data_IF_495299869711
#
_entry.id   IF_495299869711
#
_cell.length_a   1.000
_cell.length_b   1.000
_cell.length_c   1.000
_cell.angle_alpha   90.00
_cell.angle_beta   90.00
_cell.angle_gamma   90.00
#
_symmetry.space_group_name_H-M   'P 1'
#
loop_
_entity.id
_entity.type
_entity.pdbx_description
1 polymer ?
#
# COMPACT_ATOMS: atom_id res chain seq x y z
N UNK A 1 21.20 3.85 -59.76
CA UNK A 1 21.19 2.88 -60.46
C UNK A 1 21.66 1.95 -58.85
N UNK A 2 20.65 1.28 -58.49
CA UNK A 2 20.74 0.18 -57.48
C UNK A 2 19.48 -0.54 -56.96
N UNK A 3 19.05 -1.73 -57.70
CA UNK A 3 17.59 -2.31 -57.69
C UNK A 3 17.84 -3.35 -56.37
N UNK A 4 16.93 -2.96 -55.53
CA UNK A 4 17.03 -4.68 -54.61
C UNK A 4 15.31 -4.97 -54.51
N UNK A 5 14.90 -6.32 -54.70
CA UNK A 5 13.71 -6.47 -55.30
C UNK A 5 12.84 -6.91 -54.19
N UNK A 6 11.44 -7.17 -54.34
CA UNK A 6 10.47 -7.78 -53.69
C UNK A 6 10.26 -9.10 -53.75
N UNK A 7 10.27 -9.49 -52.91
CA UNK A 7 9.85 -10.96 -52.69
C UNK A 7 8.88 -11.10 -51.72
N UNK A 8 7.67 -11.64 -52.62
CA UNK A 8 6.14 -11.81 -52.38
C UNK A 8 6.35 -13.47 -52.02
N UNK A 9 5.30 -14.01 -51.17
CA UNK A 9 5.49 -15.18 -50.40
C UNK A 9 3.83 -16.00 -50.75
N UNK A 10 3.72 -17.02 -51.51
CA UNK A 10 2.83 -17.49 -51.82
C UNK A 10 1.80 -18.05 -51.27
N UNK A 11 0.72 -18.22 -50.95
CA UNK A 11 -0.13 -19.15 -50.77
C UNK A 11 -0.58 -20.23 -51.44
N UNK A 12 -0.51 -21.25 -50.28
CA UNK A 12 -1.18 -22.52 -51.11
C UNK A 12 -0.26 -23.64 -50.78
N UNK A 13 -0.13 -24.61 -49.59
CA UNK A 13 -0.78 -26.13 -50.13
C UNK A 13 -1.61 -26.72 -48.86
N UNK A 14 -2.66 -26.91 -49.54
CA UNK A 14 -3.70 -27.93 -48.65
C UNK A 14 -3.86 -28.94 -49.84
N UNK A 15 -3.51 -30.12 -49.13
CA UNK A 15 -3.62 -31.50 -49.43
C UNK A 15 -3.12 -32.31 -48.97
N UNK A 16 -3.96 -32.72 -47.80
CA UNK A 16 -5.06 -34.49 -47.79
C UNK A 16 -3.85 -35.56 -48.05
N UNK A 17 -4.41 -36.62 -46.79
CA UNK A 17 -4.25 -37.97 -46.81
C UNK A 17 -4.41 -38.73 -45.68
N UNK A 18 -5.73 -38.81 -45.80
CA UNK A 18 -6.65 -39.94 -45.10
C UNK A 18 -5.62 -41.61 -45.42
N UNK A 19 -5.59 -42.25 -44.59
CA UNK A 19 -5.48 -43.48 -44.48
C UNK A 19 -5.73 -44.22 -43.41
N UNK A 20 -7.10 -44.74 -42.92
CA UNK A 20 -7.04 -45.85 -41.90
C UNK A 20 -6.38 -46.78 -41.88
N UNK A 21 -5.76 -47.66 -40.66
CA UNK A 21 -6.19 -49.14 -40.61
C UNK A 21 -5.32 -49.69 -39.20
N UNK A 22 -6.73 -50.24 -38.51
CA UNK A 22 -6.19 -50.87 -37.46
C UNK A 22 -5.29 -51.96 -37.55
N UNK A 23 -4.33 -52.25 -36.04
CA UNK A 23 -4.29 -53.36 -35.64
C UNK A 23 -3.13 -53.37 -34.23
N UNK A 24 -3.21 -54.07 -33.10
CA UNK A 24 -2.82 -53.95 -31.82
C UNK A 24 -1.37 -54.99 -31.86
N UNK A 25 -0.18 -54.61 -31.29
CA UNK A 25 0.07 -55.20 -30.71
C UNK A 25 1.53 -54.41 -29.61
N UNK A 26 1.41 -54.88 -27.87
CA UNK A 26 2.40 -54.83 -27.22
C UNK A 26 3.43 -53.88 -27.12
N UNK A 27 3.92 -52.92 -26.89
CA UNK A 27 5.36 -52.30 -26.34
C UNK A 27 4.68 -51.91 -25.12
N UNK A 28 5.06 -52.55 -23.63
CA UNK A 28 5.50 -51.60 -22.52
C UNK A 28 6.76 -50.78 -22.70
N UNK A 29 6.11 -49.51 -22.48
CA UNK A 29 6.85 -48.14 -22.18
C UNK A 29 6.45 -47.82 -20.15
N UNK A 30 7.87 -48.21 -19.54
CA UNK A 30 7.99 -47.73 -18.25
C UNK A 30 7.43 -46.15 -17.74
N UNK A 31 6.19 -46.21 -17.10
CA UNK A 31 6.47 -45.09 -16.27
C UNK A 31 7.41 -44.75 -15.65
N UNK A 32 8.15 -43.60 -16.35
CA UNK A 32 9.25 -43.05 -14.90
C UNK A 32 8.21 -41.63 -14.40
N UNK A 33 8.05 -41.81 -12.77
CA UNK A 33 7.19 -41.17 -12.15
C UNK A 33 8.06 -39.74 -12.35
N UNK A 34 7.49 -39.25 -12.89
CA UNK A 34 7.85 -37.20 -12.84
C UNK A 34 6.46 -36.73 -12.78
N UNK A 35 6.68 -36.56 -11.80
CA UNK A 35 5.46 -35.96 -10.86
C UNK A 35 4.81 -34.34 -11.18
N UNK A 36 4.85 -33.78 -12.08
CA UNK A 36 4.23 -33.07 -12.86
C UNK A 36 2.32 -32.71 -12.68
N UNK A 37 2.18 -31.98 -11.31
CA UNK A 37 0.48 -32.37 -10.91
C UNK A 37 -0.13 -30.75 -11.87
N UNK A 38 -0.05 -30.97 -12.92
CA UNK A 38 -1.08 -29.73 -13.72
C UNK A 38 -2.44 -30.75 -14.37
N UNK A 39 -3.16 -31.27 -13.33
CA UNK A 39 -4.55 -31.48 -13.65
C UNK A 39 -5.33 -30.03 -13.74
N UNK A 40 -5.25 -29.49 -15.46
CA UNK A 40 -6.56 -28.64 -15.83
C UNK A 40 -7.59 -29.11 -14.89
N UNK A 41 -9.05 -28.50 -14.59
CA UNK A 41 -10.13 -29.05 -13.87
C UNK A 41 -10.91 -29.04 -14.81
N UNK A 42 -11.50 -29.96 -15.05
CA UNK A 42 -12.57 -30.23 -15.79
C UNK A 42 -13.72 -29.09 -16.21
N UNK A 43 -13.55 -28.65 -15.17
CA UNK A 43 -14.41 -27.06 -15.42
C UNK A 43 -13.96 -26.04 -15.99
N UNK A 44 -12.71 -25.87 -16.19
CA UNK A 44 -12.08 -24.97 -16.76
C UNK A 44 -12.07 -25.14 -17.95
N UNK A 45 -11.80 -26.64 -18.39
CA UNK A 45 -12.23 -26.93 -19.83
C UNK A 45 -13.30 -27.04 -20.46
N UNK A 46 -14.86 -27.09 -19.67
CA UNK A 46 -16.23 -26.59 -20.46
C UNK A 46 -16.47 -25.13 -20.17
N UNK A 47 -15.90 -24.38 -19.74
CA UNK A 47 -15.70 -22.78 -19.47
C UNK A 47 -15.17 -22.36 -20.87
N UNK A 48 -13.76 -22.71 -20.95
CA UNK A 48 -13.37 -22.48 -22.49
C UNK A 48 -13.46 -22.97 -23.44
N UNK A 49 -14.47 -24.15 -23.35
CA UNK A 49 -15.62 -24.55 -24.62
C UNK A 49 -17.05 -23.83 -24.56
N UNK A 50 -17.64 -23.39 -23.55
CA UNK A 50 -18.39 -22.41 -23.91
C UNK A 50 -17.86 -21.20 -24.76
N UNK A 51 -17.11 -20.35 -24.08
CA UNK A 51 -16.18 -19.49 -24.75
C UNK A 51 -16.14 -19.58 -26.16
N UNK A 52 -15.34 -20.77 -26.77
CA UNK A 52 -15.12 -21.33 -27.88
C UNK A 52 -16.48 -20.84 -29.04
N UNK A 53 -17.54 -21.81 -28.19
CA UNK A 53 -18.99 -21.85 -28.93
C UNK A 53 -19.39 -20.49 -29.25
N UNK A 54 -19.32 -19.32 -28.12
CA UNK A 54 -20.28 -18.23 -28.38
C UNK A 54 -19.01 -17.23 -29.38
N UNK A 55 -17.87 -17.64 -29.58
CA UNK A 55 -17.55 -16.81 -30.68
C UNK A 55 -17.38 -17.46 -32.12
N UNK A 56 -17.98 -18.61 -32.15
CA UNK A 56 -18.38 -19.33 -33.55
C UNK A 56 -19.66 -18.99 -33.79
N UNK A 57 -20.27 -18.60 -32.93
CA UNK A 57 -21.63 -18.01 -32.85
C UNK A 57 -21.56 -16.51 -33.37
N UNK A 58 -21.17 -15.86 -32.30
CA UNK A 58 -20.43 -14.69 -33.28
C UNK A 58 -19.94 -14.41 -34.54
N UNK A 59 -18.90 -14.89 -34.99
CA UNK A 59 -18.59 -15.38 -36.77
C UNK A 59 -19.49 -15.64 -37.30
N UNK A 60 -20.60 -16.49 -37.33
CA UNK A 60 -21.78 -16.81 -37.88
C UNK A 60 -22.76 -15.73 -38.25
N UNK A 61 -22.62 -14.89 -37.22
CA UNK A 61 -23.78 -13.69 -37.53
C UNK A 61 -23.04 -12.64 -38.23
N UNK A 62 -21.89 -12.46 -37.70
CA UNK A 62 -20.96 -11.60 -38.51
C UNK A 62 -20.81 -11.92 -39.83
N UNK A 63 -21.02 -13.33 -40.35
CA UNK A 63 -20.95 -14.40 -41.70
C UNK A 63 -21.91 -13.67 -42.80
N UNK A 64 -23.08 -14.24 -41.84
CA UNK A 64 -24.35 -13.96 -41.93
C UNK A 64 -25.07 -12.25 -42.38
N UNK A 65 -24.32 -11.22 -41.30
CA UNK A 65 -24.48 -10.08 -42.24
C UNK A 65 -23.68 -9.51 -43.16
N UNK A 66 -22.39 -10.12 -43.37
CA UNK A 66 -21.53 -9.70 -44.84
C UNK A 66 -22.41 -10.53 -45.85
N UNK A 67 -22.91 -11.37 -45.71
CA UNK A 67 -23.62 -12.01 -47.03
C UNK A 67 -25.14 -11.05 -47.39
N UNK A 68 -25.71 -11.02 -46.45
CA UNK A 68 -26.99 -9.69 -46.62
C UNK A 68 -26.05 -8.34 -47.28
N UNK A 69 -24.74 -8.08 -46.94
CA UNK A 69 -24.57 -6.82 -47.16
C UNK A 69 -24.08 -7.13 -48.68
N UNK A 70 -23.30 -8.46 -48.87
CA UNK A 70 -23.06 -9.01 -50.41
C UNK A 70 -23.99 -9.01 -51.44
N UNK A 71 -25.06 -9.51 -50.82
CA UNK A 71 -26.75 -9.68 -51.61
C UNK A 71 -27.42 -8.51 -51.68
N UNK A 72 -27.25 -7.40 -50.90
CA UNK A 72 -28.20 -5.85 -50.98
C UNK A 72 -27.25 -5.65 -52.12
N UNK A 73 -25.92 -5.59 -52.12
CA UNK A 73 -24.79 -5.12 -53.73
C UNK A 73 -25.32 -5.95 -54.37
N UNK A 74 -25.27 -6.81 -54.77
CA UNK A 74 -25.97 -7.73 -56.06
C UNK A 74 -27.31 -7.02 -56.31
N UNK A 75 -28.39 -6.62 -55.28
CA UNK A 75 -30.01 -6.58 -56.13
C UNK A 75 -29.99 -5.09 -56.51
N UNK A 76 -29.42 -4.01 -56.23
CA UNK A 76 -29.16 -2.62 -56.32
C UNK A 76 -29.07 -2.24 -57.70
N UNK A 77 -29.01 -2.90 -58.56
CA UNK A 77 -28.64 -2.31 -60.18
C UNK A 77 -29.53 -1.94 -61.11
N UNK A 78 -31.02 -1.58 -60.30
CA UNK A 78 -32.13 -1.10 -61.10
C UNK A 78 -32.95 0.47 -60.07
N UNK A 79 -31.87 1.02 -59.53
CA UNK A 79 -32.11 2.41 -59.04
C UNK A 79 -31.77 3.22 -59.02
N UNK A 80 -32.03 4.37 -60.23
CA UNK A 80 -30.60 5.88 -59.61
C UNK A 80 -30.91 6.53 -58.96
N UNK A 81 -29.76 5.99 -57.93
CA UNK A 81 -28.94 6.76 -56.71
C UNK A 81 -27.97 7.30 -57.36
N UNK A 82 -27.56 8.60 -57.87
CA UNK A 82 -26.58 9.38 -57.94
C UNK A 82 -25.60 8.52 -57.27
N UNK A 83 -24.61 8.11 -57.60
CA UNK A 83 -23.52 7.01 -56.88
C UNK A 83 -22.60 7.94 -56.32
N UNK A 84 -22.75 8.86 -56.64
CA UNK A 84 -21.42 10.09 -55.66
C UNK A 84 -22.23 10.04 -54.40
N UNK A 85 -23.11 10.25 -54.36
CA UNK A 85 -24.24 10.96 -52.84
C UNK A 85 -24.04 9.34 -51.91
N UNK A 86 -24.00 7.89 -52.88
CA UNK A 86 -23.95 6.85 -51.86
C UNK A 86 -22.38 6.13 -51.12
N UNK A 87 -21.76 6.51 -52.59
CA UNK A 87 -20.07 6.69 -51.67
C UNK A 87 -20.04 7.76 -50.73
N UNK A 88 -20.06 9.10 -51.21
CA UNK A 88 -20.08 9.95 -49.98
C UNK A 88 -20.35 9.49 -48.93
N UNK A 89 -21.57 9.51 -48.21
CA UNK A 89 -22.68 8.64 -47.42
C UNK A 89 -21.82 7.54 -46.71
N UNK A 90 -21.06 6.43 -47.69
CA UNK A 90 -20.39 4.99 -47.18
C UNK A 90 -19.13 5.74 -46.22
N UNK A 91 -18.60 6.71 -47.24
CA UNK A 91 -17.15 7.19 -46.96
C UNK A 91 -16.90 7.60 -45.35
N UNK A 92 -18.28 9.19 -45.34
CA UNK A 92 -18.44 9.46 -43.96
C UNK A 92 -19.06 8.53 -42.49
N UNK A 93 -19.81 7.69 -43.28
CA UNK A 93 -19.65 6.27 -42.24
C UNK A 93 -18.61 5.69 -41.92
N UNK A 94 -17.92 5.23 -42.79
CA UNK A 94 -16.28 4.89 -42.37
C UNK A 94 -15.42 5.77 -41.63
N UNK A 95 -15.66 6.91 -41.70
CA UNK A 95 -14.88 8.10 -40.95
C UNK A 95 -15.20 8.09 -39.47
N UNK A 96 -16.71 8.34 -39.93
CA UNK A 96 -16.96 8.00 -38.98
C UNK A 96 -17.01 7.00 -37.54
N UNK A 97 -17.30 5.87 -37.99
CA UNK A 97 -16.80 4.63 -37.47
C UNK A 97 -15.58 4.59 -36.97
N UNK A 98 -14.60 4.83 -38.11
CA UNK A 98 -13.20 4.25 -37.60
C UNK A 98 -12.96 5.44 -36.75
N UNK A 99 -13.03 7.20 -36.90
CA UNK A 99 -13.12 8.02 -35.78
C UNK A 99 -13.53 8.03 -34.06
N UNK A 100 -14.80 7.13 -34.42
CA UNK A 100 -14.95 6.68 -32.69
C UNK A 100 -14.52 5.19 -32.28
N UNK A 101 -14.16 4.41 -33.18
CA UNK A 101 -13.16 3.22 -32.77
C UNK A 101 -12.28 3.75 -32.30
N UNK A 102 -11.30 4.75 -32.84
CA UNK A 102 -10.30 5.45 -32.49
C UNK A 102 -10.22 6.39 -31.21
N UNK A 103 -10.95 6.32 -30.93
CA UNK A 103 -11.08 7.77 -29.18
C UNK A 103 -12.07 6.50 -28.77
N UNK A 104 -12.70 5.97 -28.72
CA UNK A 104 -12.40 4.58 -27.67
C UNK A 104 -11.83 4.06 -27.41
N UNK A 105 -10.38 3.42 -28.17
CA UNK A 105 -9.02 3.27 -27.89
C UNK A 105 -8.39 3.91 -27.24
N UNK A 106 -8.10 5.32 -27.80
CA UNK A 106 -7.41 6.81 -27.16
C UNK A 106 -8.22 6.59 -25.47
N UNK A 107 -9.04 6.64 -25.59
CA UNK A 107 -9.71 7.13 -24.26
C UNK A 107 -9.61 5.46 -23.15
N UNK A 108 -9.82 4.56 -23.43
CA UNK A 108 -9.58 3.04 -23.00
C UNK A 108 -7.80 2.79 -22.60
N UNK A 109 -7.20 3.65 -23.71
CA UNK A 109 -5.52 3.61 -23.16
C UNK A 109 -5.44 4.58 -22.15
N UNK A 110 -5.94 5.81 -22.25
CA UNK A 110 -5.84 6.82 -21.32
C UNK A 110 -6.46 6.53 -19.73
N UNK A 111 -7.84 5.92 -19.95
CA UNK A 111 -7.99 5.46 -18.57
C UNK A 111 -7.14 4.21 -17.97
N UNK A 112 -6.14 3.31 -18.89
CA UNK A 112 -5.61 2.24 -18.38
C UNK A 112 -4.23 3.37 -17.53
N UNK A 113 -3.61 4.17 -18.16
CA UNK A 113 -2.05 5.14 -17.96
C UNK A 113 -2.79 5.71 -16.63
N UNK A 114 -3.90 6.20 -16.53
CA UNK A 114 -4.16 6.92 -15.01
C UNK A 114 -4.07 6.29 -14.49
N UNK A 115 -4.97 4.64 -14.15
CA UNK A 115 -4.63 3.96 -13.40
C UNK A 115 -3.05 3.23 -13.03
N UNK A 116 -2.39 3.33 -14.10
CA UNK A 116 -0.98 2.73 -13.58
C UNK A 116 -0.26 4.02 -13.09
N UNK A 117 -0.45 5.48 -13.29
CA UNK A 117 -0.39 6.60 -12.40
C UNK A 117 -0.38 6.54 -11.16
N UNK A 118 -1.72 6.46 -10.97
CA UNK A 118 -2.63 6.05 -9.52
C UNK A 118 -1.76 5.33 -8.81
N UNK A 119 -1.81 3.98 -9.42
CA UNK A 119 -0.88 2.52 -8.24
C UNK A 119 0.54 2.52 -8.03
N UNK A 120 1.00 3.64 -9.26
CA UNK A 120 2.91 3.58 -9.10
C UNK A 120 2.92 4.51 -7.83
N UNK A 121 1.93 5.80 -7.95
CA UNK A 121 2.04 6.79 -6.54
C UNK A 121 1.80 6.08 -5.53
N UNK A 122 0.46 5.42 -5.24
CA UNK A 122 0.37 4.64 -4.07
C UNK A 122 1.48 3.55 -3.65
N UNK A 123 2.15 3.13 -4.66
CA UNK A 123 3.76 2.16 -4.65
C UNK A 123 4.56 2.92 -3.88
N UNK A 124 4.84 3.90 -4.51
CA UNK A 124 5.83 5.08 -3.84
C UNK A 124 5.40 5.26 -2.62
N UNK A 125 4.04 6.05 -2.14
CA UNK A 125 3.29 6.00 -0.94
C UNK A 125 3.89 4.62 0.00
N UNK A 126 3.12 3.76 0.16
CA UNK A 126 3.66 2.84 0.86
C UNK A 126 5.11 2.48 1.02
N UNK A 127 5.74 2.46 -0.05
CA UNK A 127 7.44 2.15 0.11
C UNK A 127 8.08 3.64 1.03
N UNK A 128 7.32 4.64 1.00
CA UNK A 128 7.78 5.69 1.85
C UNK A 128 7.58 5.35 3.36
N UNK A 129 6.30 5.10 3.41
CA UNK A 129 5.82 4.40 4.99
C UNK A 129 6.39 3.33 5.53
N UNK A 130 6.86 2.55 4.08
CA UNK A 130 7.67 1.27 5.01
C UNK A 130 9.08 1.75 5.49
N UNK A 131 9.81 2.24 4.81
CA UNK A 131 10.82 3.18 5.34
C UNK A 131 11.11 3.62 6.48
N UNK A 132 9.78 4.67 6.59
CA UNK A 132 10.18 4.96 8.01
C UNK A 132 9.63 4.56 9.10
N UNK A 133 9.13 3.13 8.81
CA UNK A 133 8.84 2.10 10.28
C UNK A 133 9.35 1.11 9.69
N UNK A 134 10.95 0.87 9.22
CA UNK A 134 11.63 0.06 8.87
C UNK A 134 11.56 -1.03 10.12
N UNK A 135 11.85 -0.64 11.25
CA UNK A 135 12.01 -1.28 12.48
C UNK A 135 10.46 -1.85 13.09
N UNK A 136 9.29 -1.48 12.24
CA UNK A 136 8.30 -2.23 12.80
C UNK A 136 7.85 -3.19 11.57
N UNK A 137 8.20 -3.45 10.50
CA UNK A 137 8.32 -3.69 9.46
C UNK A 137 9.49 -4.92 8.87
N UNK A 138 10.58 -4.91 9.51
CA UNK A 138 11.57 -5.72 9.81
C UNK A 138 10.61 -7.17 10.77
N UNK A 139 9.89 -6.87 11.36
CA UNK A 139 9.87 -8.03 12.45
C UNK A 139 8.53 -9.14 11.56
N UNK A 140 9.13 -9.98 10.83
CA UNK A 140 8.04 -11.12 10.35
C UNK A 140 6.82 -11.19 10.49
N UNK A 141 6.29 -11.41 12.24
CA UNK A 141 5.10 -11.34 12.57
C UNK A 141 4.14 -10.45 12.56
N UNK A 142 4.79 -9.30 12.50
CA UNK A 142 4.21 -7.82 12.21
C UNK A 142 3.97 -7.30 10.80
N UNK A 143 4.99 -7.69 9.78
CA UNK A 143 4.62 -8.07 8.20
C UNK A 143 3.58 -8.41 8.12
N UNK A 144 3.42 -9.77 8.36
CA UNK A 144 2.43 -10.64 7.85
C UNK A 144 0.79 -10.49 7.96
N UNK A 145 0.80 -9.57 9.66
CA UNK A 145 -0.35 -9.14 10.06
C UNK A 145 -0.87 -7.90 8.62
N UNK A 146 0.31 -6.90 8.90
CA UNK A 146 -0.26 -5.86 8.19
C UNK A 146 -0.46 -5.96 6.78
N UNK A 147 0.38 -7.69 5.99
CA UNK A 147 0.07 -8.19 4.33
C UNK A 147 -1.39 -8.50 4.55
N UNK A 148 -1.82 -8.94 5.33
CA UNK A 148 -3.11 -10.08 5.84
C UNK A 148 -4.01 -8.68 5.94
N UNK A 149 -3.63 -7.73 6.09
CA UNK A 149 -4.47 -6.65 6.42
C UNK A 149 -5.16 -5.98 5.64
N UNK A 150 -3.67 -5.55 4.67
CA UNK A 150 -3.80 -4.76 3.29
C UNK A 150 -4.37 -5.72 2.10
N UNK A 151 -4.51 -7.30 1.92
CA UNK A 151 -5.40 -8.09 1.23
C UNK A 151 -6.66 -8.38 1.42
N UNK A 152 -7.19 -7.31 2.49
CA UNK A 152 -8.62 -7.39 2.92
C UNK A 152 -9.17 -8.76 3.39
N UNK A 153 -8.10 -9.40 3.98
CA UNK A 153 -8.54 -11.02 4.73
C UNK A 153 -8.69 -10.71 6.26
N UNK A 154 -8.61 -9.74 6.76
CA UNK A 154 -9.01 -9.59 8.18
C UNK A 154 -10.62 -9.10 8.10
N UNK A 155 -10.87 -9.48 9.22
CA UNK A 155 -12.23 -8.64 10.10
C UNK A 155 -11.94 -7.42 10.81
N UNK A 156 -12.65 -6.49 10.89
CA UNK A 156 -12.12 -5.43 11.68
C UNK A 156 -12.72 -5.01 12.89
N UNK A 157 -13.95 -6.15 12.51
CA UNK A 157 -14.76 -5.77 14.28
C UNK A 157 -13.97 -7.45 15.10
N UNK A 158 -12.69 -7.86 15.24
CA UNK A 158 -12.13 -8.99 15.66
C UNK A 158 -10.87 -8.61 15.93
N UNK A 159 -10.54 -8.63 16.87
CA UNK A 159 -9.03 -8.54 17.61
C UNK A 159 -8.09 -9.65 16.39
N UNK A 160 -6.72 -8.48 15.91
CA UNK A 160 -5.94 -9.21 15.39
C UNK A 160 -4.95 -10.61 16.21
N UNK A 161 -5.39 -10.50 17.33
CA UNK A 161 -4.97 -11.65 18.54
C UNK A 161 -5.86 -13.20 18.25
N UNK A 162 -7.27 -12.64 17.98
CA UNK A 162 -8.34 -13.61 17.82
C UNK A 162 -8.27 -14.33 16.56
N UNK A 163 -7.65 -13.46 15.38
CA UNK A 163 -7.03 -13.88 14.43
C UNK A 163 -5.97 -14.58 13.70
N UNK A 164 -5.34 -14.90 14.95
CA UNK A 164 -4.14 -15.85 14.30
C UNK A 164 -3.06 -14.94 14.61
N UNK A 165 -2.61 -13.60 14.93
CA UNK A 165 -1.55 -13.10 14.77
C UNK A 165 -1.13 -12.72 16.59
N UNK A 166 -1.55 -13.55 17.14
CA UNK A 166 -0.87 -13.60 18.47
C UNK A 166 0.66 -12.74 18.79
N UNK A 167 1.84 -13.44 17.84
CA UNK A 167 3.42 -12.71 17.96
C UNK A 167 3.02 -11.50 17.54
N UNK A 168 2.43 -10.94 16.95
CA UNK A 168 2.43 -9.45 16.17
C UNK A 168 1.77 -8.71 16.88
N UNK A 169 0.67 -9.24 18.22
CA UNK A 169 -0.11 -7.96 19.32
C UNK A 169 1.43 -8.52 20.59
N UNK A 170 1.91 -9.18 20.56
CA UNK A 170 2.81 -9.43 22.17
C UNK A 170 3.92 -8.62 21.66
N UNK A 171 4.41 -8.49 20.37
CA UNK A 171 5.65 -8.07 19.75
C UNK A 171 5.42 -6.30 20.39
N UNK A 172 4.24 -5.61 19.23
CA UNK A 172 3.63 -4.16 19.73
C UNK A 172 3.19 -4.04 21.06
N UNK A 173 2.83 -4.89 21.65
CA UNK A 173 2.36 -4.72 23.58
C UNK A 173 3.54 -4.37 24.28
N UNK A 174 4.89 -5.24 23.46
CA UNK A 174 6.27 -5.39 24.11
C UNK A 174 6.92 -4.01 23.96
N UNK A 175 6.70 -2.90 23.03
CA UNK A 175 7.53 -2.22 22.82
C UNK A 175 7.08 -0.94 23.31
N UNK A 176 5.23 -0.83 23.46
CA UNK A 176 4.83 -0.17 24.23
C UNK A 176 4.58 -0.10 25.86
N UNK A 177 4.86 -1.15 26.14
CA UNK A 177 5.54 -2.04 27.91
C UNK A 177 6.53 -0.81 27.59
N UNK A 178 7.86 -1.27 26.86
CA UNK A 178 9.22 -0.71 26.93
C UNK A 178 9.00 0.76 26.42
N UNK A 179 8.15 1.32 26.26
CA UNK A 179 8.01 2.92 26.13
C UNK A 179 7.82 3.55 27.19
N UNK A 180 6.85 2.63 27.52
CA UNK A 180 5.77 3.49 29.28
C UNK A 180 7.09 3.37 30.44
N UNK A 181 7.41 2.18 30.69
CA UNK A 181 8.71 1.90 31.22
C UNK A 181 10.01 2.76 31.37
N UNK A 182 10.75 3.42 29.66
CA UNK A 182 11.10 4.42 30.13
C UNK A 182 10.80 5.84 29.97
N UNK A 183 9.59 6.01 29.71
CA UNK A 183 8.75 7.25 30.19
C UNK A 183 9.17 7.63 31.21
N UNK A 184 8.62 6.57 32.27
CA UNK A 184 8.59 6.53 33.43
C UNK A 184 9.83 6.83 34.66
N UNK A 185 10.60 6.07 34.20
CA UNK A 185 12.50 5.98 34.69
C UNK A 185 13.05 7.93 34.27
N UNK A 186 12.07 7.79 33.05
CA UNK A 186 12.84 9.29 32.99
C UNK A 186 11.83 10.33 33.64
N UNK A 187 10.80 10.17 33.89
CA UNK A 187 10.01 11.19 34.74
C UNK A 187 10.27 10.94 36.27
N UNK A 188 10.65 9.60 36.57
CA UNK A 188 11.25 9.37 37.84
C UNK A 188 12.66 10.09 38.54
N UNK A 189 13.71 10.09 37.15
CA UNK A 189 15.33 10.96 37.56
C UNK A 189 14.90 12.50 36.94
N UNK A 190 13.97 13.07 36.34
CA UNK A 190 13.59 14.35 35.80
C UNK A 190 13.06 15.00 37.84
N UNK A 191 11.91 14.15 38.28
CA UNK A 191 11.55 14.32 39.97
C UNK A 191 12.81 14.36 40.78
N UNK A 192 13.36 13.68 40.48
CA UNK A 192 14.65 13.37 41.66
C UNK A 192 15.35 14.67 41.49
N UNK A 193 16.09 15.09 39.74
CA UNK A 193 16.85 16.05 39.41
C UNK A 193 16.35 17.22 40.14
N UNK A 194 14.65 17.28 39.81
CA UNK A 194 14.19 18.80 40.39
C UNK A 194 14.12 18.48 41.99
N UNK A 195 14.40 17.25 42.98
CA UNK A 195 14.07 17.56 44.37
C UNK A 195 15.78 17.90 44.58
N UNK A 196 16.66 17.66 44.08
CA UNK A 196 18.15 17.59 44.10
C UNK A 196 18.26 19.15 43.93
N UNK A 197 17.25 19.71 43.03
CA UNK A 197 17.95 21.37 42.61
C UNK A 197 17.22 22.17 43.76
N UNK A 198 15.72 21.85 43.82
CA UNK A 198 15.50 22.84 44.95
C UNK A 198 16.23 22.06 46.52
N UNK A 199 16.63 20.97 46.87
CA UNK A 199 17.47 20.94 47.98
C UNK A 199 18.81 21.62 47.61
N UNK A 200 19.31 21.98 46.32
CA UNK A 200 20.30 23.08 46.57
C UNK A 200 19.94 24.54 46.78
N UNK A 201 18.94 25.18 46.16
CA UNK A 201 18.42 26.69 46.45
C UNK A 201 17.98 26.59 47.63
N UNK A 202 17.92 25.45 48.46
CA UNK A 202 17.13 25.48 49.91
C UNK A 202 18.48 25.70 50.82
N UNK A 203 19.41 24.86 50.68
CA UNK A 203 21.24 24.55 51.41
C UNK A 203 21.79 25.59 51.35
N UNK A 204 21.78 26.75 50.01
CA UNK A 204 23.27 27.76 50.32
C UNK A 204 22.37 28.93 51.29
N UNK A 205 21.57 28.45 52.20
CA UNK A 205 21.14 29.51 53.11
C UNK A 205 22.02 28.64 54.47
N UNK A 206 22.75 29.08 55.01
CA UNK A 206 23.12 27.98 55.93
C UNK A 206 22.19 28.47 57.19
N UNK A 207 21.63 27.16 57.52
CA UNK A 207 21.19 27.12 59.03
C UNK A 207 21.61 27.93 59.88
N UNK A 208 22.02 29.13 60.50
CA UNK A 208 22.67 29.76 61.62
C UNK A 208 21.68 29.37 62.66
N UNK A 209 21.57 28.31 62.98
CA UNK A 209 20.59 27.93 64.47
C UNK A 209 21.81 27.68 65.05
N UNK A 210 22.68 29.10 65.55
CA UNK A 210 23.63 29.55 66.82
C UNK A 210 22.61 29.72 68.14
N UNK A 211 22.46 28.73 68.38
CA UNK A 211 21.88 28.90 69.80
C UNK A 211 22.28 30.20 70.92
N UNK A 212 23.12 31.12 70.16
CA UNK A 212 23.44 32.35 70.56
C UNK A 212 21.85 33.26 70.58
N UNK A 213 21.79 34.19 72.07
CA UNK A 213 20.39 34.80 72.10
C UNK A 213 21.30 36.26 71.85
N UNK A 214 20.91 37.03 70.84
CA UNK A 214 21.65 38.49 70.35
C UNK A 214 21.03 39.26 71.98
N UNK A 215 21.64 40.60 72.44
CA UNK A 215 21.43 41.66 73.41
C UNK A 215 20.81 43.13 72.03
N UNK A 216 20.16 43.86 72.87
CA UNK A 216 20.42 45.15 71.93
C UNK A 216 21.06 45.80 72.09
N UNK A 217 22.32 45.77 72.89
CA UNK A 217 23.47 46.41 72.43
C UNK A 217 24.18 45.96 71.47
N UNK A 218 24.41 44.47 71.48
CA UNK A 218 25.08 44.01 70.14
C UNK A 218 24.39 44.35 68.75
N UNK A 219 22.85 44.22 68.80
CA UNK A 219 22.50 44.29 67.44
C UNK A 219 22.61 45.88 67.40
N UNK A 220 22.60 46.92 67.74
CA UNK A 220 23.02 48.21 67.80
C UNK A 220 24.33 48.60 67.38
N UNK A 221 25.43 47.36 67.63
CA UNK A 221 26.72 47.72 67.14
C UNK A 221 27.27 46.98 65.90
N UNK A 222 25.70 46.31 65.31
CA UNK A 222 26.27 45.35 64.18
C UNK A 222 26.44 46.00 62.75
N UNK A 223 27.58 45.21 62.19
CA UNK A 223 27.49 46.21 60.49
C UNK A 223 26.07 45.92 59.86
N UNK A 224 25.84 46.51 58.67
CA UNK A 224 24.73 46.10 58.06
C UNK A 224 24.89 44.27 57.45
N UNK A 225 25.91 43.92 56.85
CA UNK A 225 26.24 42.65 56.06
C UNK A 225 25.77 41.55 57.26
N UNK A 226 26.61 42.22 59.09
CA UNK A 226 26.67 41.06 60.18
C UNK A 226 24.74 40.57 60.22
N UNK A 227 24.20 42.12 60.37
CA UNK A 227 22.75 42.02 60.51
C UNK A 227 22.14 41.28 59.82
N UNK A 228 22.03 41.79 58.31
CA UNK A 228 21.62 40.84 57.28
C UNK A 228 21.88 38.98 57.42
N UNK A 229 22.82 38.54 57.91
CA UNK A 229 23.43 37.36 58.14
C UNK A 229 22.28 36.90 59.21
N UNK A 230 21.98 37.44 60.29
CA UNK A 230 21.30 36.94 61.45
C UNK A 230 19.65 37.70 61.59
N UNK A 231 19.33 38.78 60.56
CA UNK A 231 18.13 39.33 60.50
C UNK A 231 16.78 38.20 60.94
N UNK A 232 16.81 37.33 60.38
CA UNK A 232 16.19 36.49 60.91
C UNK A 232 16.06 35.36 62.02
N UNK A 233 17.03 35.43 63.06
CA UNK A 233 17.01 34.86 64.03
C UNK A 233 16.97 35.69 65.33
N UNK A 234 17.37 36.75 64.92
CA UNK A 234 17.03 38.54 65.81
C UNK A 234 15.55 38.53 65.54
N UNK A 235 14.98 38.52 64.25
CA UNK A 235 13.74 38.92 64.43
C UNK A 235 12.77 37.65 65.45
N UNK A 236 13.24 36.38 65.23
CA UNK A 236 12.50 35.46 65.71
C UNK A 236 12.56 35.53 67.18
N UNK A 237 13.72 35.78 67.72
CA UNK A 237 14.47 35.87 69.22
C UNK A 237 13.25 37.09 69.78
N UNK A 238 13.59 38.33 68.76
CA UNK A 238 12.53 39.28 69.35
C UNK A 238 11.16 38.97 69.89
N UNK A 239 10.69 38.28 68.79
CA UNK A 239 8.99 38.00 68.78
C UNK A 239 8.83 36.82 69.96
N UNK A 240 9.85 36.40 70.20
CA UNK A 240 9.78 35.53 71.34
C UNK A 240 9.92 36.21 72.76
N UNK A 241 10.38 37.35 72.94
CA UNK A 241 10.38 38.56 73.90
C UNK A 241 11.98 38.03 74.79
N UNK A 242 13.12 37.40 73.77
CA UNK A 242 14.28 36.71 74.20
C UNK A 242 15.18 37.76 74.73
N UNK A 243 15.08 39.20 73.58
CA UNK A 243 15.52 40.06 73.41
C UNK A 243 15.23 41.14 74.24
N UNK A 244 15.67 41.64 75.70
CA UNK A 244 14.90 42.39 76.54
C UNK A 244 15.33 44.39 75.71
#
# INVERSE_FOLDING_TARGET
>A
MDNQEFNTINENTFEESSQDFFSSENQELQFEDENSSHQVPLAALIEERKKFQKQIEEEKTLRQQYENVLTALGQDSSSKTDPVSSLKFQYENILKTQGEAAANIWLNQQMVNQSFAVQSENQSVLSEVQDKYRDIYAVPEVKQAIDAYLKMDMDPTRSLKEQGFTDAVEYISSIYKAGYESGMRLKSQNDTAKSRMGSSVTSGIPSISSGKVFSRAEIASMNAETFSKYEKVIFDQMAKGLIK
#
